data_IF_901897103558
#
_entry.id   IF_901897103558
#
_cell.length_a   1.000
_cell.length_b   1.000
_cell.length_c   1.000
_cell.angle_alpha   90.00
_cell.angle_beta   90.00
_cell.angle_gamma   90.00
#
_symmetry.space_group_name_H-M   'P 1'
#
loop_
_entity.id
_entity.type
_entity.pdbx_description
1 polymer ?
#
# COMPACT_ATOMS: atom_id res chain seq x y z
N UNK A 1 12.42 -5.94 -4.83
CA UNK A 1 13.22 -4.17 -5.41
C UNK A 1 12.31 -4.12 -6.65
N UNK A 2 12.47 -4.81 -7.96
CA UNK A 2 12.19 -5.14 -9.04
C UNK A 2 10.26 -4.16 -8.96
N UNK A 3 10.20 -4.69 -8.42
CA UNK A 3 8.14 -4.25 -8.37
C UNK A 3 8.20 -2.61 -7.59
N UNK A 4 8.82 -2.72 -6.55
CA UNK A 4 9.24 -1.24 -6.01
C UNK A 4 9.50 -0.55 -6.64
N UNK A 5 10.60 -0.30 -7.49
CA UNK A 5 11.16 0.25 -8.37
C UNK A 5 10.24 0.77 -9.65
N UNK A 6 9.49 -0.12 -10.08
CA UNK A 6 8.16 -0.21 -11.08
C UNK A 6 6.86 1.06 -10.24
N UNK A 7 6.48 0.56 -8.83
CA UNK A 7 5.65 1.58 -8.59
C UNK A 7 6.18 2.67 -7.87
N UNK A 8 7.59 2.89 -7.61
CA UNK A 8 8.03 4.43 -7.53
C UNK A 8 7.78 5.06 -9.12
N UNK A 9 8.62 4.26 -9.80
CA UNK A 9 8.26 4.98 -11.44
C UNK A 9 6.94 5.29 -11.70
N UNK A 10 6.02 4.66 -11.58
CA UNK A 10 4.60 4.83 -12.05
C UNK A 10 3.97 6.06 -11.13
N UNK A 11 4.13 5.77 -9.76
CA UNK A 11 3.16 6.81 -8.93
C UNK A 11 3.84 8.68 -9.57
N UNK A 12 5.26 8.73 -9.40
CA UNK A 12 5.97 9.71 -9.84
C UNK A 12 6.19 10.19 -11.73
N UNK A 13 5.38 9.15 -12.13
CA UNK A 13 4.86 9.42 -13.55
C UNK A 13 3.46 9.97 -13.75
N UNK A 14 2.66 9.37 -12.95
CA UNK A 14 1.24 9.63 -12.66
C UNK A 14 1.14 11.24 -12.35
N UNK A 15 2.10 11.64 -10.93
CA UNK A 15 2.24 13.14 -11.06
C UNK A 15 2.48 13.61 -11.88
N UNK A 16 3.41 13.56 -11.91
CA UNK A 16 4.42 14.72 -13.12
C UNK A 16 3.32 15.10 -14.27
N UNK A 17 2.66 13.95 -15.20
CA UNK A 17 1.59 13.74 -16.30
C UNK A 17 0.43 14.66 -15.75
N UNK A 18 -0.07 14.65 -14.78
CA UNK A 18 -1.17 15.11 -13.82
C UNK A 18 -0.61 17.27 -14.28
N UNK A 19 0.53 16.91 -13.56
CA UNK A 19 0.65 17.95 -13.55
C UNK A 19 1.13 19.31 -14.23
N UNK A 20 1.66 18.55 -15.58
CA UNK A 20 1.88 19.15 -17.44
C UNK A 20 0.22 18.94 -17.76
N UNK A 21 -0.69 18.39 -17.43
CA UNK A 21 -1.40 18.07 -18.47
C UNK A 21 -2.63 18.53 -17.78
N UNK A 22 -2.82 18.76 -16.80
CA UNK A 22 -4.18 19.19 -16.05
C UNK A 22 -3.73 20.71 -15.25
N UNK A 23 -3.32 21.44 -15.57
CA UNK A 23 -3.01 22.54 -14.76
C UNK A 23 -3.64 23.11 -13.78
N UNK A 24 -4.83 23.84 -14.93
CA UNK A 24 -6.01 24.81 -14.82
C UNK A 24 -6.25 23.83 -13.23
N UNK A 25 -7.17 22.32 -13.53
CA UNK A 25 -7.70 21.53 -12.84
C UNK A 25 -6.38 21.31 -11.38
N UNK A 26 -5.56 21.21 -11.86
CA UNK A 26 -4.75 21.36 -10.08
C UNK A 26 -4.50 22.30 -9.84
N UNK A 27 -4.81 23.66 -10.40
CA UNK A 27 -4.59 24.74 -9.61
C UNK A 27 -6.00 25.44 -9.13
N UNK A 28 -6.89 24.74 -9.19
CA UNK A 28 -8.25 24.65 -8.65
C UNK A 28 -8.42 23.72 -7.18
N UNK A 29 -7.86 23.05 -7.74
CA UNK A 29 -7.84 22.24 -6.07
C UNK A 29 -6.56 22.54 -5.37
N UNK A 30 -5.49 22.94 -5.77
CA UNK A 30 -4.43 23.67 -4.79
C UNK A 30 -5.16 24.82 -4.26
N UNK A 31 -5.74 25.50 -4.88
CA UNK A 31 -6.42 26.78 -4.14
C UNK A 31 -7.69 26.88 -3.25
N UNK A 32 -8.46 25.69 -3.69
CA UNK A 32 -10.20 25.61 -2.93
C UNK A 32 -9.99 24.28 -2.12
N UNK A 33 -9.03 23.19 -2.22
CA UNK A 33 -9.82 22.60 -1.78
C UNK A 33 -7.76 21.82 -0.66
N UNK A 34 -6.71 21.68 -1.03
CA UNK A 34 -5.52 21.62 -0.21
C UNK A 34 -4.99 22.53 -0.77
N UNK A 35 -4.23 23.54 -0.02
CA UNK A 35 -3.18 24.84 -0.24
C UNK A 35 -1.75 24.60 -0.70
N UNK A 36 -1.83 23.18 -0.12
CA UNK A 36 -0.26 22.68 -0.11
C UNK A 36 -0.25 21.45 -1.15
N UNK A 37 -1.43 21.01 -1.74
CA UNK A 37 -0.84 20.44 -2.73
C UNK A 37 -0.24 19.91 -4.02
N UNK A 38 0.07 21.23 -4.74
CA UNK A 38 1.64 21.32 -5.97
C UNK A 38 2.49 21.39 -5.47
N UNK A 39 2.93 22.11 -4.21
CA UNK A 39 4.00 21.95 -3.33
C UNK A 39 4.22 20.01 -3.04
N UNK A 40 3.27 19.82 -2.30
CA UNK A 40 3.56 18.16 -1.98
C UNK A 40 3.38 17.26 -3.15
N UNK A 41 2.63 17.38 -3.71
CA UNK A 41 3.19 16.32 -4.85
C UNK A 41 4.45 16.51 -5.59
N UNK A 42 4.81 18.03 -6.07
CA UNK A 42 6.31 18.24 -6.66
C UNK A 42 7.42 17.66 -5.51
N UNK A 43 7.33 17.63 -4.40
CA UNK A 43 8.42 17.11 -3.82
C UNK A 43 8.05 15.57 -3.64
N UNK A 44 7.31 14.85 -3.89
CA UNK A 44 6.83 13.51 -3.22
C UNK A 44 7.78 12.76 -5.13
N UNK A 45 7.31 13.99 -6.23
CA UNK A 45 7.82 13.58 -7.36
C UNK A 45 9.47 13.94 -7.72
N UNK A 46 9.83 14.22 -6.61
CA UNK A 46 11.20 14.47 -6.69
C UNK A 46 12.02 13.98 -5.69
N UNK A 47 11.71 13.08 -4.81
CA UNK A 47 11.99 12.56 -3.52
C UNK A 47 12.62 10.92 -4.29
N UNK A 48 13.34 10.61 -3.63
CA UNK A 48 13.84 9.25 -3.82
C UNK A 48 13.05 8.72 -2.81
N UNK A 49 12.18 7.42 -2.29
CA UNK A 49 10.94 6.91 -1.79
C UNK A 49 12.26 6.18 -0.72
N UNK A 50 11.91 6.18 0.50
CA UNK A 50 12.45 5.53 1.75
C UNK A 50 12.27 3.77 1.52
N UNK A 51 12.47 3.35 2.39
CA UNK A 51 12.76 1.81 2.27
C UNK A 51 12.95 1.22 4.21
N UNK A 52 11.99 0.74 4.64
CA UNK A 52 12.13 -0.12 6.19
C UNK A 52 10.94 -1.47 6.03
N UNK A 53 11.90 -1.89 6.87
CA UNK A 53 10.88 -3.37 6.80
C UNK A 53 10.15 -2.63 7.76
N UNK A 54 8.74 -3.99 8.37
CA UNK A 54 8.00 -3.74 8.94
C UNK A 54 8.54 -3.33 10.45
N UNK A 55 8.98 -4.35 10.94
CA UNK A 55 9.93 -5.05 12.22
C UNK A 55 10.50 -3.36 13.15
N UNK A 56 11.40 -2.77 12.29
CA UNK A 56 12.08 -1.15 11.94
C UNK A 56 11.01 -0.32 12.18
N UNK A 57 10.09 -0.17 11.37
CA UNK A 57 8.59 0.86 11.53
C UNK A 57 8.03 0.60 12.88
N UNK A 58 7.59 -0.53 12.93
CA UNK A 58 7.42 -0.78 14.09
C UNK A 58 8.07 0.03 15.81
N UNK A 59 9.49 -0.59 15.43
CA UNK A 59 10.42 0.07 16.20
C UNK A 59 10.40 1.42 16.85
N UNK A 60 9.93 1.89 15.42
CA UNK A 60 10.48 3.59 15.04
C UNK A 60 8.62 3.86 15.77
N UNK A 61 7.59 3.35 15.27
CA UNK A 61 6.70 4.02 16.07
C UNK A 61 6.44 3.47 17.28
N UNK A 62 6.50 2.48 18.25
CA UNK A 62 6.52 2.34 19.53
C UNK A 62 6.95 3.15 20.66
N UNK A 63 8.22 3.69 19.89
CA UNK A 63 8.69 4.85 20.91
C UNK A 63 7.90 6.20 21.08
N UNK A 64 6.63 6.36 20.19
CA UNK A 64 5.99 7.05 20.32
C UNK A 64 4.20 7.10 20.52
N UNK A 65 3.59 5.49 21.01
CA UNK A 65 2.66 4.91 21.26
C UNK A 65 2.29 5.94 22.22
N UNK A 66 2.52 7.12 23.06
CA UNK A 66 1.68 7.51 23.48
C UNK A 66 0.66 8.91 22.65
N UNK A 67 1.12 8.92 21.09
CA UNK A 67 0.87 9.82 20.62
C UNK A 67 -0.53 9.09 19.47
N UNK A 68 -0.33 7.97 19.41
CA UNK A 68 -1.86 7.43 19.02
C UNK A 68 -3.14 6.73 19.15
N UNK A 69 -4.25 6.85 18.98
CA UNK A 69 -5.13 5.92 19.21
C UNK A 69 -5.05 4.70 19.58
N UNK A 70 -4.85 3.98 18.73
CA UNK A 70 -4.73 2.24 18.66
C UNK A 70 -3.23 2.22 18.83
N UNK A 71 -2.80 1.39 19.65
CA UNK A 71 -1.27 1.43 20.29
C UNK A 71 -0.88 0.83 19.26
N UNK A 72 0.21 0.60 18.93
CA UNK A 72 1.12 -0.35 17.82
C UNK A 72 2.12 -1.32 18.84
N UNK A 73 2.24 -2.32 17.95
CA UNK A 73 3.36 -3.39 18.58
C UNK A 73 3.39 -4.41 17.04
N UNK A 74 4.81 -5.10 17.68
CA UNK A 74 4.67 -6.58 16.37
C UNK A 74 4.15 -7.21 16.38
N UNK A 75 3.32 -7.46 14.86
CA UNK A 75 2.06 -8.46 14.47
C UNK A 75 0.96 -7.57 14.32
N UNK A 76 0.66 -6.05 14.85
CA UNK A 76 -0.41 -5.36 15.06
C UNK A 76 -0.46 -5.21 13.31
N UNK A 77 -1.74 -4.89 12.59
CA UNK A 77 -2.05 -4.38 11.57
C UNK A 77 -1.80 -2.41 11.50
N UNK A 78 -0.55 -2.20 10.81
CA UNK A 78 -0.82 -0.42 10.82
C UNK A 78 -1.72 0.20 10.50
N UNK A 79 -2.39 1.08 11.23
CA UNK A 79 -3.78 1.88 10.87
C UNK A 79 -3.28 2.92 10.27
N UNK A 80 -3.84 3.91 9.69
CA UNK A 80 -3.17 5.21 8.89
C UNK A 80 -2.99 6.19 9.82
N UNK A 81 -3.25 6.14 11.08
CA UNK A 81 -2.35 7.32 11.91
C UNK A 81 -0.58 7.44 11.85
N UNK A 82 -0.48 5.61 11.47
CA UNK A 82 1.10 4.81 12.42
C UNK A 82 1.51 5.23 10.56
N UNK A 83 1.05 4.82 9.65
CA UNK A 83 1.07 5.17 8.16
C UNK A 83 1.81 6.43 8.16
N UNK A 84 0.81 7.75 8.38
CA UNK A 84 1.11 8.94 7.97
C UNK A 84 2.22 9.10 8.98
N UNK A 85 2.15 8.93 9.97
CA UNK A 85 3.39 9.47 11.08
C UNK A 85 4.54 9.21 10.30
N UNK A 86 4.65 8.18 9.89
CA UNK A 86 5.92 7.38 9.20
C UNK A 86 6.27 8.62 7.86
N UNK A 87 5.67 8.75 7.17
CA UNK A 87 5.54 9.23 5.93
C UNK A 87 5.90 10.97 6.40
N UNK A 88 5.21 11.43 7.25
CA UNK A 88 4.85 13.09 7.62
C UNK A 88 6.29 13.54 8.40
N UNK A 89 6.39 12.28 9.60
CA UNK A 89 7.04 12.96 10.75
C UNK A 89 8.46 12.13 10.70
N UNK A 90 8.53 10.64 10.41
CA UNK A 90 9.67 10.07 10.48
C UNK A 90 10.91 10.78 9.02
N UNK A 91 10.25 9.59 8.36
CA UNK A 91 11.02 9.99 6.63
C UNK A 91 10.39 10.92 5.96
N UNK A 92 9.30 12.12 5.87
CA UNK A 92 9.15 13.21 5.16
C UNK A 92 9.08 13.37 4.00
N UNK A 93 8.85 11.86 3.23
CA UNK A 93 9.01 11.27 2.26
C UNK A 93 7.63 10.42 1.96
N UNK A 94 7.60 9.79 0.42
CA UNK A 94 7.23 8.11 0.42
C UNK A 94 8.14 7.13 1.02
N UNK A 95 7.32 6.17 1.53
CA UNK A 95 8.15 4.67 2.07
C UNK A 95 7.37 3.84 2.16
N UNK A 96 8.59 2.94 1.18
CA UNK A 96 8.11 1.35 1.46
C UNK A 96 8.28 0.99 2.64
N UNK A 97 7.42 -0.08 2.88
CA UNK A 97 7.21 -0.85 4.05
C UNK A 97 7.04 -2.09 4.04
N UNK A 98 8.30 -2.93 4.05
CA UNK A 98 7.93 -4.66 4.00
C UNK A 98 8.81 -5.34 4.56
N UNK A 99 8.69 -6.77 4.63
CA UNK A 99 8.40 -7.65 5.25
C UNK A 99 7.88 -7.98 6.31
N UNK A 100 6.23 -7.83 6.05
CA UNK A 100 4.98 -7.98 7.00
C UNK A 100 5.02 -8.97 7.81
N UNK A 101 4.92 -9.45 8.75
CA UNK A 101 4.15 -10.59 9.37
C UNK A 101 3.03 -11.21 8.61
N UNK A 102 3.19 -12.42 8.60
CA UNK A 102 2.56 -13.33 7.76
C UNK A 102 1.17 -13.42 7.99
N UNK A 103 0.47 -13.60 9.29
CA UNK A 103 -0.62 -13.40 10.19
C UNK A 103 -1.37 -12.27 9.68
N UNK A 104 -0.73 -11.03 9.42
CA UNK A 104 -1.63 -10.20 9.30
C UNK A 104 -1.46 -9.85 7.36
N UNK A 105 -0.86 -10.83 6.56
CA UNK A 105 -1.24 -10.12 5.23
C UNK A 105 -1.47 -12.05 3.94
N UNK A 106 -1.97 -11.67 3.11
CA UNK A 106 -2.82 -12.54 2.22
C UNK A 106 -1.54 -13.96 2.03
N UNK A 107 -2.67 -15.23 2.18
CA UNK A 107 -1.86 -16.59 1.78
C UNK A 107 -0.86 -16.81 0.76
N UNK A 108 -0.83 -16.34 0.07
CA UNK A 108 -0.23 -16.43 -1.61
C UNK A 108 0.96 -15.33 -1.51
N UNK A 109 1.31 -14.61 -0.68
CA UNK A 109 2.56 -13.75 -0.36
C UNK A 109 3.81 -14.79 -0.03
N UNK A 110 4.67 -14.99 -0.86
CA UNK A 110 5.85 -15.20 -0.65
C UNK A 110 6.24 -15.22 0.36
N UNK A 111 7.16 -16.36 1.43
CA UNK A 111 7.31 -16.65 2.69
C UNK A 111 8.74 -16.38 2.80
N UNK A 112 9.47 -15.25 3.85
CA UNK A 112 10.12 -15.22 4.16
C UNK A 112 11.40 -16.65 4.47
N UNK A 113 12.74 -16.51 4.65
CA UNK A 113 13.41 -17.74 5.13
C UNK A 113 13.01 -17.72 6.48
N UNK A 114 12.99 -16.08 7.16
CA UNK A 114 12.71 -16.49 8.78
C UNK A 114 11.23 -16.97 9.46
N UNK A 115 11.15 -17.54 8.17
CA UNK A 115 9.04 -18.06 8.48
C UNK A 115 8.15 -17.86 9.30
N UNK A 116 8.36 -16.31 9.61
CA UNK A 116 7.78 -15.35 10.11
C UNK A 116 7.07 -14.38 9.59
N UNK A 117 7.52 -13.81 8.48
CA UNK A 117 7.45 -12.44 7.71
C UNK A 117 6.90 -12.95 6.05
N UNK A 118 6.66 -12.37 5.37
CA UNK A 118 6.20 -12.71 4.15
C UNK A 118 6.74 -11.33 3.19
N UNK A 119 7.37 -11.51 2.05
CA UNK A 119 7.31 -10.68 0.77
C UNK A 119 6.60 -9.49 0.62
N UNK A 120 6.14 -9.17 1.68
CA UNK A 120 4.89 -7.92 0.92
C UNK A 120 5.82 -6.35 0.80
N UNK A 121 4.87 -5.78 0.18
CA UNK A 121 5.67 -4.46 0.23
C UNK A 121 4.11 -3.16 0.33
N UNK A 122 4.27 -2.43 1.12
CA UNK A 122 2.71 -1.33 0.97
C UNK A 122 3.69 -0.18 0.47
N UNK A 123 3.37 0.67 -0.48
CA UNK A 123 3.82 2.18 -0.46
C UNK A 123 2.86 3.62 0.31
N UNK A 124 3.80 3.73 1.02
CA UNK A 124 2.91 4.33 1.93
C UNK A 124 3.01 6.24 1.44
N UNK A 125 1.88 7.66 1.75
CA UNK A 125 2.11 8.71 0.76
C UNK A 125 1.99 9.77 1.99
N UNK A 126 2.41 10.71 2.56
CA UNK A 126 2.09 12.04 3.01
C UNK A 126 0.61 12.01 2.74
N UNK A 127 0.08 12.25 3.62
CA UNK A 127 -1.59 12.87 3.98
C UNK A 127 -2.73 11.51 3.11
N UNK A 128 -2.35 10.44 3.10
CA UNK A 128 -3.42 9.06 2.67
C UNK A 128 -2.69 7.96 3.37
N UNK A 129 -1.47 7.48 3.59
CA UNK A 129 -1.15 6.51 3.92
C UNK A 129 -1.09 5.86 3.15
N UNK A 130 -1.30 4.21 2.91
CA UNK A 130 -1.02 3.18 2.21
C UNK A 130 -1.89 3.61 0.50
N UNK A 131 -1.06 3.69 -0.49
CA UNK A 131 -1.37 4.18 -1.65
C UNK A 131 -1.29 2.89 -2.73
N UNK A 132 -0.10 1.79 -2.61
CA UNK A 132 0.22 0.77 -2.98
C UNK A 132 -0.34 -0.64 -2.26
N UNK A 133 -0.53 -1.17 -2.55
CA UNK A 133 -0.27 -2.74 -1.43
C UNK A 133 0.24 -3.79 -2.88
N UNK A 134 1.20 -4.79 -2.66
CA UNK A 134 1.88 -5.68 -3.49
C UNK A 134 2.81 -6.50 -2.46
N UNK A 135 3.28 -7.92 -3.13
CA UNK A 135 4.18 -8.74 -2.87
C UNK A 135 4.44 -9.26 -4.30
N UNK A 136 6.15 -9.93 -3.55
CA UNK A 136 6.51 -11.51 -4.50
C UNK A 136 5.14 -12.49 -4.04
N UNK A 137 5.11 -13.28 -5.48
CA UNK A 137 3.68 -14.07 -5.07
C UNK A 137 4.90 -15.62 -4.66
N UNK A 138 3.99 -16.27 -3.77
CA UNK A 138 4.59 -17.64 -3.15
C UNK A 138 4.61 -18.24 -4.57
N UNK A 139 5.69 -19.24 -5.18
CA UNK A 139 6.47 -19.69 -6.36
C UNK A 139 6.28 -21.71 -6.36
N UNK A 140 6.69 -21.76 -4.82
CA UNK A 140 6.04 -23.01 -4.26
C UNK A 140 5.20 -23.54 -3.93
N UNK A 141 4.32 -24.96 -4.65
CA UNK A 141 3.07 -25.77 -4.19
C UNK A 141 2.86 -26.08 -2.67
N UNK A 142 3.70 -26.41 -2.51
CA UNK A 142 3.83 -27.04 -1.33
C UNK A 142 3.84 -25.91 0.08
N UNK A 143 4.53 -25.19 -0.11
CA UNK A 143 4.61 -23.89 1.02
C UNK A 143 2.88 -23.31 0.96
N UNK A 144 2.16 -23.20 -0.60
CA UNK A 144 1.19 -22.06 -0.48
C UNK A 144 0.53 -23.31 0.36
N UNK A 145 0.23 -24.66 -0.46
CA UNK A 145 -0.79 -25.44 0.48
C UNK A 145 -0.65 -25.54 1.93
N UNK A 146 0.90 -26.09 2.58
CA UNK A 146 0.86 -25.51 3.71
C UNK A 146 0.40 -24.68 4.76
N UNK A 147 0.41 -23.23 3.86
CA UNK A 147 -0.08 -22.05 4.34
C UNK A 147 -1.64 -21.98 4.20
N UNK A 148 -2.09 -22.32 3.48
CA UNK A 148 -3.71 -22.79 3.03
C UNK A 148 -4.25 -23.26 4.41
N UNK A 149 -3.59 -24.24 4.46
CA UNK A 149 -3.78 -25.34 5.48
C UNK A 149 -3.96 -24.53 6.95
N UNK A 150 -2.91 -24.31 7.21
CA UNK A 150 -2.56 -22.97 8.70
C UNK A 150 -3.67 -22.10 8.67
N UNK A 151 -3.94 -21.36 7.34
CA UNK A 151 -5.37 -20.73 7.57
C UNK A 151 -6.97 -21.21 7.51
N UNK A 152 -6.89 -22.40 7.51
CA UNK A 152 -8.31 -23.33 7.21
C UNK A 152 -8.52 -23.25 5.88
N UNK A 153 -8.29 -23.06 5.11
CA UNK A 153 -8.54 -22.89 3.44
C UNK A 153 -8.57 -23.90 2.56
N UNK A 154 -10.53 -23.76 2.03
CA UNK A 154 -9.87 -25.35 0.96
C UNK A 154 -9.29 -25.03 -0.21
N UNK A 155 -8.78 -26.15 -0.48
CA UNK A 155 -7.82 -26.10 -1.75
C UNK A 155 -8.90 -26.10 -3.01
N UNK A 156 -10.03 -26.94 -2.85
CA UNK A 156 -10.69 -26.95 -3.99
C UNK A 156 -11.42 -25.21 -4.56
N UNK A 157 -11.24 -24.34 -3.25
CA UNK A 157 -12.08 -22.88 -3.86
C UNK A 157 -10.89 -22.15 -4.62
N UNK A 158 -9.70 -23.00 -4.51
CA UNK A 158 -8.74 -22.02 -5.21
C UNK A 158 -7.72 -23.21 -6.27
N UNK A 159 -8.47 -24.22 -6.27
CA UNK A 159 -8.28 -25.34 -7.39
C UNK A 159 -7.02 -24.35 -8.65
N UNK A 160 -7.61 -23.57 -9.18
CA UNK A 160 -7.13 -22.86 -10.04
C UNK A 160 -5.82 -21.84 -9.93
N UNK A 161 -5.96 -21.69 -9.14
CA UNK A 161 -4.72 -20.93 -8.38
C UNK A 161 -3.24 -21.64 -7.80
N UNK A 162 -3.80 -22.98 -7.17
CA UNK A 162 -2.60 -23.76 -7.56
C UNK A 162 -2.19 -24.18 -8.22
N UNK A 163 -3.16 -25.01 -9.31
CA UNK A 163 -2.58 -25.08 -10.87
C UNK A 163 -1.53 -24.31 -11.31
N UNK A 164 -1.66 -22.99 -11.33
CA UNK A 164 -0.39 -22.57 -11.54
C UNK A 164 0.88 -22.75 -11.21
N UNK A 165 0.98 -23.65 -9.58
CA UNK A 165 1.91 -24.32 -9.65
C UNK A 165 2.56 -25.17 -9.91
N UNK A 166 1.26 -26.05 -10.28
CA UNK A 166 1.48 -27.77 -10.47
C UNK A 166 1.63 -27.67 -11.88
N UNK A 167 1.49 -26.99 -12.45
CA UNK A 167 1.97 -27.02 -14.06
C UNK A 167 2.75 -26.41 -14.56
N UNK A 168 3.81 -25.69 -14.05
CA UNK A 168 4.50 -24.84 -14.25
C UNK A 168 4.54 -23.33 -13.32
N UNK A 169 5.28 -23.28 -12.47
CA UNK A 169 5.64 -22.00 -11.85
C UNK A 169 6.68 -20.91 -12.42
N UNK A 170 6.72 -19.59 -12.10
CA UNK A 170 7.71 -18.66 -12.85
C UNK A 170 7.71 -17.84 -11.35
N UNK A 171 8.95 -17.44 -10.86
CA UNK A 171 8.93 -16.20 -10.05
C UNK A 171 8.34 -15.14 -10.63
N UNK A 172 6.72 -14.41 -10.09
CA UNK A 172 6.36 -13.48 -10.13
C UNK A 172 6.14 -12.33 -9.14
N UNK A 173 6.23 -11.07 -9.08
CA UNK A 173 5.83 -10.58 -7.76
C UNK A 173 4.38 -9.53 -8.74
N UNK A 174 3.82 -8.37 -7.89
CA UNK A 174 2.93 -7.82 -8.52
C UNK A 174 2.12 -6.70 -7.14
N UNK A 175 1.32 -5.78 -7.65
CA UNK A 175 0.72 -4.94 -6.67
C UNK A 175 -0.12 -4.04 -7.15
N UNK A 176 -0.99 -3.30 -6.41
CA UNK A 176 -2.46 -2.70 -7.04
C UNK A 176 -1.98 -1.38 -6.34
N UNK A 177 -2.13 -0.45 -7.25
CA UNK A 177 -2.87 1.18 -6.98
C UNK A 177 -4.68 1.03 -6.56
N UNK A 178 -4.40 1.91 -5.48
CA UNK A 178 -6.08 2.62 -4.99
C UNK A 178 -6.14 2.81 -5.90
N UNK A 179 -6.99 3.21 -7.24
CA UNK A 179 -7.43 4.35 -7.82
C UNK A 179 -8.62 5.27 -6.70
N UNK A 180 -9.01 4.99 -6.41
CA UNK A 180 -10.10 6.20 -5.85
C UNK A 180 -8.85 6.93 -4.72
N UNK A 181 -7.86 6.05 -4.10
CA UNK A 181 -7.22 6.81 -3.06
C UNK A 181 -6.12 7.71 -3.93
N UNK A 182 -5.53 7.38 -5.51
CA UNK A 182 -4.79 7.67 -6.15
C UNK A 182 -5.23 9.26 -6.63
N UNK A 183 -6.75 9.12 -6.89
CA UNK A 183 -7.80 10.50 -7.02
C UNK A 183 -7.43 12.06 -6.19
N UNK A 184 -7.66 10.97 -4.98
CA UNK A 184 -7.88 11.61 -3.49
C UNK A 184 -6.30 12.16 -3.36
N UNK A 185 -5.46 11.78 -3.58
CA UNK A 185 -3.90 12.26 -3.72
C UNK A 185 -3.47 12.93 -4.70
N UNK A 186 -3.88 13.17 -5.76
CA UNK A 186 -3.84 13.96 -6.60
C UNK A 186 -4.56 15.38 -6.52
N UNK A 187 -5.84 15.03 -5.68
CA UNK A 187 -6.94 16.46 -6.29
C UNK A 187 -7.05 17.29 -4.47
N UNK A 188 -6.36 16.01 -3.61
CA UNK A 188 -6.47 17.02 -1.98
C UNK A 188 -7.75 16.74 -1.17
N UNK A 189 -8.78 15.46 -2.17
CA UNK A 189 -9.66 15.42 -1.79
C UNK A 189 -9.67 14.48 -0.37
N UNK A 190 -10.77 15.12 0.54
CA UNK A 190 -10.35 14.02 1.96
C UNK A 190 -11.04 12.91 2.04
N UNK A 191 -12.45 12.72 1.53
CA UNK A 191 -13.31 11.76 1.72
C UNK A 191 -13.81 11.01 0.11
N UNK A 192 -13.48 9.49 0.16
CA UNK A 192 -13.29 8.58 -0.60
C UNK A 192 -14.46 8.49 -1.84
N UNK A 193 -15.27 8.99 -1.27
CA UNK A 193 -17.15 9.33 -1.42
C UNK A 193 -17.08 10.07 -2.74
N UNK A 194 -16.14 11.35 -2.20
CA UNK A 194 -16.01 12.53 -3.04
C UNK A 194 -15.31 12.11 -4.31
N UNK A 195 -14.36 10.99 -4.89
CA UNK A 195 -14.11 10.73 -5.21
C UNK A 195 -14.69 9.36 -6.45
N UNK A 196 -15.77 9.17 -6.23
CA UNK A 196 -16.54 8.48 -7.05
C UNK A 196 -17.73 8.93 -7.63
N UNK A 197 -17.86 8.04 -8.95
CA UNK A 197 -19.50 9.12 -9.31
C UNK A 197 -20.22 8.47 -9.04
N UNK A 198 -20.70 7.11 -8.42
CA UNK A 198 -21.71 6.69 -7.58
C UNK A 198 -21.30 6.41 -6.34
N UNK A 199 -21.21 6.80 -5.13
CA UNK A 199 -20.99 5.96 -4.01
C UNK A 199 -21.42 5.19 -3.16
N UNK A 200 -21.28 4.23 -2.93
CA UNK A 200 -22.40 3.38 -1.98
C UNK A 200 -21.86 3.53 -1.01
N UNK A 201 -22.49 3.22 -0.02
CA UNK A 201 -23.05 3.23 1.93
C UNK A 201 -23.67 2.72 2.09
N UNK A 202 -23.66 2.37 3.50
CA UNK A 202 -24.70 1.68 4.32
C UNK A 202 -26.67 2.11 4.03
N UNK A 203 -27.07 1.38 3.77
CA UNK A 203 -28.36 2.09 3.25
C UNK A 203 -28.45 2.89 1.70
N UNK A 204 -27.51 3.02 1.02
CA UNK A 204 -27.43 3.83 -0.34
C UNK A 204 -26.81 3.24 -1.15
N UNK A 205 -28.06 2.38 -2.03
CA UNK A 205 -27.16 1.90 -3.28
C UNK A 205 -28.49 1.65 -4.70
N UNK A 206 -28.21 2.95 -4.90
CA UNK A 206 -30.03 3.42 -5.51
C UNK A 206 -29.29 3.02 -6.97
N UNK A 207 -28.22 3.08 -7.42
CA UNK A 207 -27.64 2.48 -8.59
C UNK A 207 -26.62 1.66 -9.08
#
# INVERSE_FOLDING_TARGET
DDNMALAEAMLKYVINYVLENAPEEMNFFNQFVDKGLIERLKHVAGSDFAHVTYTEAVELLEKHNDKFEYKVHWGTDLQTEHERYLTEKVFKRPVFVTDYPKEIKAFYMKMNPDNKTVAAMDLLVPGIGEIIGGSQREDSYDKLIQRMNELGLKEEDYAFYLDLRRYGSTRHAGFGLGFERCVMYLTGMGNIRDVIPFPRTVKNCDI
#
